data_IF_389647744795
#
_entry.id   IF_389647744795
#
_cell.length_a   1.000
_cell.length_b   1.000
_cell.length_c   1.000
_cell.angle_alpha   90.00
_cell.angle_beta   90.00
_cell.angle_gamma   90.00
#
_symmetry.space_group_name_H-M   'P 1'
#
loop_
_entity.id
_entity.type
_entity.pdbx_description
1 polymer ?
#
# COMPACT_ATOMS: atom_id res chain seq x y z
N UNK A 1 -14.70 12.69 0.17
CA UNK A 1 -13.72 12.01 -0.43
C UNK A 1 -14.99 10.78 -1.00
N UNK A 2 -15.28 10.09 -2.14
CA UNK A 2 -15.54 9.07 -2.60
C UNK A 2 -15.16 7.92 -1.79
N UNK A 3 -16.08 6.59 -1.82
CA UNK A 3 -15.96 5.64 -0.99
C UNK A 3 -14.78 4.81 -1.36
N UNK A 4 -15.38 4.33 -3.00
CA UNK A 4 -14.48 3.61 -3.97
C UNK A 4 -12.88 4.63 -3.88
N UNK A 5 -12.94 5.86 -3.84
CA UNK A 5 -11.40 6.44 -3.57
C UNK A 5 -11.32 6.27 -2.59
N UNK A 6 -11.83 6.37 -0.91
CA UNK A 6 -11.17 6.07 0.29
C UNK A 6 -10.41 4.76 0.37
N UNK A 7 -11.28 3.51 -0.18
CA UNK A 7 -11.16 2.05 -0.57
C UNK A 7 -9.74 2.21 -0.91
N UNK A 8 -9.58 2.45 -2.33
CA UNK A 8 -8.62 2.62 -3.26
C UNK A 8 -6.95 3.01 -2.22
N UNK A 9 -7.09 4.21 -1.30
CA UNK A 9 -6.39 4.72 -0.66
C UNK A 9 -5.88 4.06 0.42
N UNK A 10 -6.75 2.83 1.13
CA UNK A 10 -6.83 2.39 2.23
C UNK A 10 -5.96 1.34 1.69
N UNK A 11 -5.86 0.80 0.71
CA UNK A 11 -5.44 -0.34 -0.03
C UNK A 11 -4.07 -0.21 -0.31
N UNK A 12 -3.67 1.25 -0.64
CA UNK A 12 -2.24 1.28 -0.77
C UNK A 12 -1.24 2.06 0.19
N UNK A 13 -1.97 2.55 1.37
CA UNK A 13 -1.70 2.91 2.38
C UNK A 13 -1.29 1.55 3.24
N UNK A 14 -2.13 0.48 3.25
CA UNK A 14 -1.90 -0.76 4.18
C UNK A 14 -0.47 -1.44 3.68
N UNK A 15 -0.46 -1.48 2.50
CA UNK A 15 0.62 -2.16 1.81
C UNK A 15 1.93 -1.31 1.72
N UNK A 16 2.12 -0.10 1.70
CA UNK A 16 3.03 1.07 2.00
C UNK A 16 3.53 0.50 4.11
N UNK A 17 2.88 0.67 4.78
CA UNK A 17 3.02 -0.25 5.88
C UNK A 17 3.27 -0.54 6.51
N UNK A 18 3.21 -2.12 5.72
CA UNK A 18 3.47 -3.52 5.61
C UNK A 18 2.07 -3.89 7.24
N UNK A 19 1.09 -3.55 6.80
CA UNK A 19 -0.19 -3.66 7.96
C UNK A 19 -0.60 -5.12 7.10
N UNK A 20 -0.06 -6.12 7.34
CA UNK A 20 -0.41 -7.24 6.82
C UNK A 20 -2.21 -7.52 7.11
N UNK A 21 -3.32 -7.73 8.50
CA UNK A 21 -4.36 -7.46 9.04
C UNK A 21 -5.24 -6.18 8.11
N UNK A 22 -4.60 -5.06 7.91
CA UNK A 22 -5.40 -3.88 6.61
C UNK A 22 -5.25 -4.54 5.32
N UNK A 23 -4.30 -4.95 4.97
CA UNK A 23 -3.89 -5.49 3.80
C UNK A 23 -5.58 -6.26 3.22
N UNK A 24 -5.64 -7.46 4.28
CA UNK A 24 -6.61 -8.14 4.04
C UNK A 24 -8.32 -7.93 4.40
N UNK A 25 -8.32 -6.38 5.18
CA UNK A 25 -9.22 -6.31 5.42
C UNK A 25 -9.81 -5.22 4.05
N UNK A 26 -9.28 -4.81 3.80
CA UNK A 26 -9.39 -3.82 2.62
C UNK A 26 -9.51 -4.36 1.24
N UNK A 27 -8.45 -4.89 0.66
CA UNK A 27 -8.86 -6.16 -0.32
C UNK A 27 -9.99 -6.87 0.24
N UNK A 28 -10.52 -7.31 0.92
CA UNK A 28 -11.48 -8.23 0.95
C UNK A 28 -13.19 -6.89 1.13
N UNK A 29 -13.25 -5.75 1.49
CA UNK A 29 -14.13 -4.79 1.77
C UNK A 29 -13.76 -3.78 -0.22
N UNK A 30 -12.71 -4.06 -0.56
CA UNK A 30 -13.23 -3.39 -1.80
C UNK A 30 -13.50 -4.78 -3.02
N UNK A 31 -13.50 -5.98 -3.01
CA UNK A 31 -13.94 -7.04 -3.71
C UNK A 31 -15.82 -6.95 -3.14
N UNK A 32 -16.17 -6.84 -1.68
CA UNK A 32 -17.78 -6.80 -1.60
C UNK A 32 -18.14 -5.52 -2.16
N UNK A 33 -17.50 -4.44 -2.38
CA UNK A 33 -17.94 -3.00 -3.22
C UNK A 33 -17.39 -3.07 -4.70
N UNK A 34 -17.58 -4.25 -4.98
CA UNK A 34 -17.57 -4.33 -7.01
C UNK A 34 -16.84 -3.48 -7.64
N UNK A 35 -15.30 -2.78 -6.72
CA UNK A 35 -14.14 -2.23 -7.45
C UNK A 35 -13.94 -2.95 -8.55
N UNK A 36 -13.05 -2.94 -9.70
CA UNK A 36 -12.64 -3.20 -10.71
C UNK A 36 -11.27 -3.53 -9.98
N UNK A 37 -10.84 -4.63 -10.18
CA UNK A 37 -9.58 -5.43 -10.07
C UNK A 37 -8.49 -4.52 -10.24
N UNK A 38 -8.35 -3.87 -11.59
CA UNK A 38 -6.91 -3.22 -12.56
C UNK A 38 -7.06 -2.07 -11.23
N UNK A 39 -8.25 -1.28 -11.23
CA UNK A 39 -8.33 0.00 -9.88
C UNK A 39 -7.09 -0.98 -8.76
N UNK A 40 -7.64 -1.84 -7.76
CA UNK A 40 -7.32 -2.35 -7.06
C UNK A 40 -5.50 -2.92 -7.51
N UNK A 41 -5.11 -3.05 -7.97
CA UNK A 41 -4.15 -3.83 -8.52
C UNK A 41 -3.18 -2.68 -8.76
N UNK A 42 -3.56 -1.06 -9.33
CA UNK A 42 -2.96 -0.15 -9.47
C UNK A 42 -2.37 0.53 -7.81
N UNK A 43 -3.31 -0.04 -6.96
CA UNK A 43 -3.41 0.97 -5.40
C UNK A 43 -2.67 -0.26 -4.74
N UNK A 44 -2.32 -1.44 -4.99
CA UNK A 44 -1.19 -2.19 -4.51
C UNK A 44 0.07 -1.77 -4.70
N UNK A 45 0.00 -2.35 -6.64
CA UNK A 45 1.49 -1.89 -6.98
C UNK A 45 1.94 -0.27 -6.21
N UNK A 46 1.58 1.07 -6.61
CA UNK A 46 1.73 2.41 -5.64
C UNK A 46 2.72 1.84 -4.18
N UNK A 47 1.48 1.23 -3.62
CA UNK A 47 1.86 0.82 -2.05
C UNK A 47 2.95 0.13 -2.22
N UNK A 48 3.32 -0.77 -2.89
CA UNK A 48 4.51 -1.24 -3.08
C UNK A 48 5.82 -0.43 -3.56
N UNK A 49 5.46 0.46 -4.44
CA UNK A 49 6.86 1.55 -4.95
C UNK A 49 7.10 2.01 -3.68
N UNK A 50 6.26 2.46 -2.97
CA UNK A 50 5.91 3.44 -1.52
C UNK A 50 7.32 2.75 -0.59
N UNK A 51 6.89 1.37 -0.51
CA UNK A 51 7.56 0.70 0.52
C UNK A 51 9.01 0.15 0.41
N UNK A 52 9.14 0.30 -0.81
CA UNK A 52 10.55 -0.27 -1.65
C UNK A 52 11.34 0.96 -1.65
N UNK A 53 10.49 1.98 -2.01
CA UNK A 53 11.81 3.60 -1.79
C UNK A 53 12.26 3.32 -0.57
N UNK A 54 10.84 3.73 0.67
CA UNK A 54 11.07 3.85 2.25
C UNK A 54 12.18 3.05 2.33
N UNK A 55 12.47 1.60 2.30
CA UNK A 55 12.85 0.72 3.13
C UNK A 55 14.53 1.42 2.25
N UNK A 56 14.78 1.61 0.56
CA UNK A 56 16.15 2.08 0.34
C UNK A 56 16.66 2.83 0.75
N UNK A 57 15.59 3.91 1.17
CA UNK A 57 15.99 4.85 1.75
C UNK A 57 16.82 4.80 3.49
N UNK A 58 15.96 3.75 3.83
CA UNK A 58 16.70 3.54 5.31
C UNK A 58 18.02 2.96 5.13
N UNK A 59 18.42 1.94 4.53
CA UNK A 59 19.35 1.33 3.92
C UNK A 59 20.70 2.12 3.85
N UNK A 60 19.91 3.11 2.71
CA UNK A 60 21.48 4.20 2.43
C UNK A 60 21.82 4.95 3.58
N UNK A 61 20.62 5.16 4.63
CA UNK A 61 21.31 5.77 5.70
C UNK A 61 21.85 5.37 6.35
N UNK A 62 21.37 4.04 6.70
CA UNK A 62 22.06 3.20 7.71
C UNK A 62 23.36 2.82 7.16
N UNK A 63 24.11 2.32 6.01
CA UNK A 63 25.21 2.74 5.09
C UNK A 63 26.01 4.02 5.64
N UNK A 64 25.15 5.24 5.86
CA UNK A 64 26.00 6.27 6.00
C UNK A 64 26.68 6.55 7.60
N UNK A 65 25.48 5.93 8.24
CA UNK A 65 25.99 6.42 9.77
C UNK A 65 26.31 5.01 10.24
N UNK A 66 26.72 4.18 10.17
CA UNK A 66 27.38 2.94 10.17
C UNK A 66 28.17 2.26 10.31
N UNK A 67 27.70 1.75 8.94
CA UNK A 67 28.94 1.13 7.87
C UNK A 67 30.24 2.68 7.36
#
# INVERSE_FOLDING_TARGET
MDEKVKELIAIGAAVACNCHPCVKFHTDKARKMNIDQELVKQALDVGKMVRKGAAGQMDELLEKEII
#
